data_IF_405444027123
#
_entry.id   IF_405444027123
#
_cell.length_a   1.000
_cell.length_b   1.000
_cell.length_c   1.000
_cell.angle_alpha   90.00
_cell.angle_beta   90.00
_cell.angle_gamma   90.00
#
_symmetry.space_group_name_H-M   'P 1'
#
loop_
_entity.id
_entity.type
_entity.pdbx_description
1 polymer ?
#
# COMPACT_ATOMS: atom_id res chain seq x y z
N UNK A 1 31.30 13.59 -9.97
CA UNK A 1 30.58 12.50 -10.33
C UNK A 1 29.42 11.89 -9.10
N UNK A 2 28.17 11.70 -9.68
CA UNK A 2 27.17 11.83 -8.92
C UNK A 2 28.03 9.65 -7.51
N UNK A 3 27.81 10.15 -6.31
CA UNK A 3 28.49 9.12 -4.98
C UNK A 3 27.52 7.93 -5.68
N UNK A 4 26.45 7.79 -6.51
CA UNK A 4 25.30 6.81 -6.74
C UNK A 4 26.57 6.03 -7.87
N UNK A 5 27.27 5.07 -7.02
CA UNK A 5 28.24 3.99 -7.68
C UNK A 5 27.72 2.91 -8.71
N UNK A 6 26.99 3.38 -9.31
CA UNK A 6 26.24 2.35 -10.73
C UNK A 6 27.12 3.50 -12.10
N UNK A 7 28.19 2.87 -12.89
CA UNK A 7 28.77 3.33 -13.90
C UNK A 7 28.30 2.56 -14.67
N UNK A 8 27.60 3.24 -15.71
CA UNK A 8 27.46 3.02 -17.19
C UNK A 8 28.26 3.14 -18.47
N UNK A 9 28.50 2.19 -19.08
CA UNK A 9 29.60 2.34 -19.98
C UNK A 9 29.00 3.41 -21.29
N UNK A 10 29.50 4.03 -22.45
CA UNK A 10 29.29 5.09 -22.99
C UNK A 10 27.60 4.28 -24.13
N UNK A 11 27.90 3.08 -24.14
CA UNK A 11 26.88 2.41 -24.79
C UNK A 11 25.60 2.48 -24.33
N UNK A 12 25.79 1.95 -22.79
CA UNK A 12 24.76 1.75 -21.64
C UNK A 12 24.30 3.54 -21.73
N UNK A 13 25.18 4.39 -21.61
CA UNK A 13 24.49 6.22 -21.35
C UNK A 13 23.38 6.33 -22.74
N UNK A 14 24.15 6.01 -23.90
CA UNK A 14 22.75 6.26 -25.19
C UNK A 14 21.77 5.48 -24.98
N UNK A 15 21.44 4.36 -24.69
CA UNK A 15 20.37 3.09 -24.39
C UNK A 15 19.51 4.23 -23.38
N UNK A 16 20.15 4.42 -22.33
CA UNK A 16 19.70 5.32 -21.46
C UNK A 16 18.89 6.52 -22.05
N UNK A 17 19.40 7.51 -22.49
CA UNK A 17 18.88 8.68 -22.92
C UNK A 17 18.16 8.35 -24.32
N UNK A 18 17.44 6.89 -24.80
CA UNK A 18 16.85 6.99 -25.74
C UNK A 18 15.73 6.58 -25.05
N UNK A 19 16.04 5.42 -23.85
CA UNK A 19 14.75 5.46 -22.43
C UNK A 19 14.04 6.57 -22.05
N UNK A 20 15.20 7.39 -21.89
CA UNK A 20 14.74 8.20 -21.38
C UNK A 20 13.28 9.66 -22.11
N UNK A 21 14.27 9.73 -23.79
CA UNK A 21 13.22 10.62 -24.69
C UNK A 21 11.69 9.34 -24.90
N UNK A 22 11.43 8.12 -24.58
CA UNK A 22 10.76 7.31 -25.44
C UNK A 22 9.51 7.77 -23.48
N UNK A 23 10.21 7.86 -22.39
CA UNK A 23 9.52 7.78 -21.43
C UNK A 23 9.09 9.17 -20.91
N UNK A 24 9.77 10.84 -21.39
CA UNK A 24 9.38 11.30 -21.17
C UNK A 24 8.10 11.48 -21.17
N UNK A 25 7.24 11.53 -22.45
CA UNK A 25 6.45 12.41 -22.86
C UNK A 25 4.85 11.69 -21.33
N UNK A 26 5.36 10.55 -20.95
CA UNK A 26 4.27 9.90 -19.61
C UNK A 26 4.41 10.42 -18.62
N UNK A 27 6.08 10.90 -18.62
CA UNK A 27 6.44 11.36 -16.74
C UNK A 27 5.95 12.79 -17.11
N UNK A 28 5.81 13.37 -18.13
CA UNK A 28 5.76 14.96 -17.83
C UNK A 28 3.71 14.81 -17.67
N UNK A 29 3.07 13.96 -18.32
CA UNK A 29 1.74 14.18 -17.98
C UNK A 29 1.80 13.58 -16.96
N UNK A 30 2.20 12.50 -16.32
CA UNK A 30 1.83 12.23 -14.92
C UNK A 30 2.24 13.23 -14.06
N UNK A 31 3.66 14.41 -14.24
CA UNK A 31 3.77 15.27 -13.38
C UNK A 31 2.62 16.53 -13.30
N UNK A 32 2.05 16.50 -14.55
CA UNK A 32 0.97 17.52 -15.01
C UNK A 32 0.06 17.73 -13.77
N UNK A 33 -0.36 18.47 -12.92
CA UNK A 33 -0.95 18.27 -11.70
C UNK A 33 -2.18 19.34 -12.03
N UNK A 34 -2.67 19.80 -13.08
CA UNK A 34 -3.39 19.83 -13.63
C UNK A 34 -4.77 18.77 -13.99
N UNK A 35 -3.97 17.81 -14.15
CA UNK A 35 -4.95 16.58 -14.24
C UNK A 35 -4.62 14.98 -13.51
N UNK A 36 -3.90 14.98 -12.95
CA UNK A 36 -3.27 14.05 -11.64
C UNK A 36 -2.67 14.19 -10.40
N UNK A 37 -3.80 14.05 -9.77
CA UNK A 37 -3.59 14.19 -8.11
C UNK A 37 -2.36 13.41 -7.62
N UNK A 38 -1.46 14.37 -7.02
CA UNK A 38 -0.07 13.82 -7.09
C UNK A 38 0.34 14.66 -5.69
N UNK A 39 1.15 13.83 -4.86
CA UNK A 39 1.99 14.18 -4.18
C UNK A 39 3.48 15.17 -4.02
N UNK A 40 3.49 15.03 -5.44
CA UNK A 40 4.94 15.92 -6.29
C UNK A 40 5.84 15.16 -5.95
N UNK A 41 6.65 15.20 -6.80
CA UNK A 41 8.36 14.73 -6.89
C UNK A 41 9.01 15.52 -6.40
N UNK A 42 9.70 14.62 -5.25
CA UNK A 42 10.99 15.10 -4.60
C UNK A 42 12.39 15.23 -5.04
N UNK A 43 12.79 15.93 -5.13
CA UNK A 43 14.30 16.58 -5.51
C UNK A 43 14.95 16.11 -4.15
N UNK A 44 15.62 15.38 -3.76
CA UNK A 44 16.90 14.78 -3.00
C UNK A 44 17.70 15.96 -3.07
N UNK A 45 18.03 16.50 -2.14
CA UNK A 45 18.99 17.17 -1.75
C UNK A 45 19.99 16.69 -0.94
N UNK A 46 21.03 16.35 -1.29
CA UNK A 46 22.25 15.39 -0.47
C UNK A 46 22.80 15.64 0.59
N UNK A 47 22.85 17.32 1.11
CA UNK A 47 23.46 17.35 1.90
C UNK A 47 22.06 17.50 3.06
N UNK A 48 20.54 18.00 2.86
CA UNK A 48 19.62 17.46 3.70
C UNK A 48 19.21 16.12 4.29
N UNK A 49 19.64 15.52 2.94
CA UNK A 49 19.45 14.06 3.35
C UNK A 49 20.35 13.21 4.34
N UNK A 50 21.66 13.07 4.21
CA UNK A 50 22.73 13.04 5.11
C UNK A 50 22.58 13.65 6.34
N UNK A 51 22.53 15.06 6.42
CA UNK A 51 22.00 15.76 7.90
C UNK A 51 20.64 14.83 8.45
N UNK A 52 19.16 14.95 7.44
CA UNK A 52 18.45 14.18 8.42
C UNK A 52 18.85 12.11 8.66
N UNK A 53 19.70 11.73 7.76
CA UNK A 53 20.27 10.53 8.21
C UNK A 53 21.28 10.54 9.52
N UNK A 54 21.39 11.36 9.77
CA UNK A 54 22.75 11.74 11.38
C UNK A 54 21.61 11.72 12.38
N UNK A 55 20.95 12.79 12.25
CA UNK A 55 19.32 13.29 12.95
C UNK A 55 19.25 12.23 13.45
N UNK A 56 18.75 11.16 12.57
CA UNK A 56 18.00 9.91 12.88
C UNK A 56 18.65 8.86 13.57
N UNK A 57 19.72 8.80 13.20
CA UNK A 57 21.34 8.00 14.09
C UNK A 57 21.02 8.32 15.13
N UNK A 58 21.46 9.90 15.34
CA UNK A 58 21.57 10.54 17.07
C UNK A 58 20.27 10.10 17.52
N UNK A 59 18.95 10.06 17.30
CA UNK A 59 17.86 9.63 18.10
C UNK A 59 17.78 8.55 18.43
N UNK A 60 18.40 7.35 17.75
CA UNK A 60 18.53 5.93 17.83
C UNK A 60 19.24 5.81 19.28
N UNK A 61 20.03 6.61 19.41
CA UNK A 61 21.02 6.35 20.73
C UNK A 61 20.30 6.35 22.39
N UNK A 62 19.15 6.88 21.88
CA UNK A 62 18.28 6.98 23.49
C UNK A 62 17.75 5.32 23.49
N UNK A 63 18.17 4.16 24.60
CA UNK A 63 17.35 3.20 24.67
C UNK A 63 15.86 3.54 24.79
N UNK A 64 15.55 4.19 25.56
CA UNK A 64 13.73 4.51 26.07
C UNK A 64 13.11 5.13 24.68
N UNK A 65 13.75 6.53 23.74
CA UNK A 65 13.23 6.28 22.24
C UNK A 65 12.98 4.98 21.60
N UNK A 66 14.33 4.06 21.67
CA UNK A 66 14.58 2.49 20.42
C UNK A 66 13.06 2.01 20.99
N UNK A 67 12.80 1.75 22.11
CA UNK A 67 11.47 0.97 23.19
C UNK A 67 10.38 1.24 22.83
N UNK A 68 9.97 2.92 22.18
CA UNK A 68 8.57 3.20 21.72
C UNK A 68 8.30 2.49 20.79
N UNK A 69 7.26 2.23 20.01
CA UNK A 69 7.12 2.13 18.68
C UNK A 69 7.69 3.32 17.55
N UNK A 70 7.71 4.26 17.85
CA UNK A 70 8.90 5.51 17.40
C UNK A 70 9.94 4.88 17.03
N UNK A 71 10.67 4.52 17.99
CA UNK A 71 11.85 4.09 17.78
C UNK A 71 12.30 2.37 16.54
N UNK A 72 11.09 1.99 17.21
CA UNK A 72 10.85 0.59 16.14
C UNK A 72 11.28 0.65 14.74
N UNK A 73 10.44 1.90 14.50
CA UNK A 73 10.01 1.89 12.85
C UNK A 73 11.14 2.99 12.58
N UNK A 74 11.82 4.13 13.48
CA UNK A 74 12.91 4.80 13.46
C UNK A 74 14.35 3.84 12.77
N UNK A 75 14.59 2.70 14.01
CA UNK A 75 15.33 1.55 13.91
C UNK A 75 15.24 0.87 12.49
N UNK A 76 14.12 0.38 11.85
CA UNK A 76 14.03 -0.25 11.00
C UNK A 76 14.00 0.82 9.61
N UNK A 77 13.90 2.38 9.57
CA UNK A 77 13.96 2.80 8.61
C UNK A 77 15.72 3.43 8.39
N UNK A 78 16.32 3.20 9.10
CA UNK A 78 17.71 3.28 9.33
C UNK A 78 18.54 1.80 8.88
N UNK A 79 17.95 0.76 9.17
CA UNK A 79 18.39 -0.24 8.71
C UNK A 79 17.79 -0.34 6.70
N UNK A 80 17.52 -0.26 6.83
CA UNK A 80 17.11 -0.36 5.21
C UNK A 80 17.81 0.68 4.47
N UNK A 81 18.42 2.35 5.01
CA UNK A 81 19.03 3.20 4.62
C UNK A 81 20.24 3.15 4.72
N UNK A 82 20.62 2.08 5.15
CA UNK A 82 22.68 2.27 5.68
C UNK A 82 23.01 0.75 5.19
N UNK A 83 22.08 -0.18 5.24
CA UNK A 83 22.36 -1.46 4.88
C UNK A 83 21.45 -2.33 4.00
N UNK A 84 22.32 -2.43 2.73
CA UNK A 84 21.90 -3.02 1.32
C UNK A 84 21.43 -4.22 1.78
N UNK A 85 21.58 -4.92 2.03
CA UNK A 85 21.33 -6.70 3.00
C UNK A 85 19.47 -6.16 3.23
N UNK A 86 19.41 -5.14 3.93
CA UNK A 86 17.43 -4.47 3.84
C UNK A 86 16.96 -4.36 2.82
N UNK A 87 17.98 -3.56 2.57
CA UNK A 87 17.23 -2.65 1.21
C UNK A 87 16.82 -3.86 0.08
N UNK A 88 17.92 -5.40 -0.05
CA UNK A 88 18.09 -6.19 -1.36
C UNK A 88 16.58 -6.83 -1.94
N UNK A 89 15.61 -6.73 -0.81
CA UNK A 89 14.08 -7.17 -1.35
C UNK A 89 13.32 -6.46 -1.70
N UNK A 90 13.32 -5.24 -2.38
CA UNK A 90 13.45 -4.46 -3.24
C UNK A 90 14.06 -3.94 -4.63
N UNK A 91 14.87 -4.85 -4.76
CA UNK A 91 15.40 -5.12 -5.98
C UNK A 91 15.31 -6.76 -7.05
N UNK A 92 15.58 -6.64 -8.25
CA UNK A 92 15.39 -7.49 -9.36
C UNK A 92 16.13 -8.95 -8.12
N UNK A 93 15.63 -9.65 -8.67
CA UNK A 93 16.86 -11.17 -8.05
C UNK A 93 17.87 -11.34 -8.61
N UNK A 94 18.77 -10.59 -10.50
CA UNK A 94 19.83 -10.48 -10.11
C UNK A 94 20.89 -9.64 -9.90
N UNK A 95 19.91 -8.87 -8.48
CA UNK A 95 20.64 -7.41 -7.93
C UNK A 95 20.76 -7.95 -6.37
N UNK A 96 19.84 -9.06 -5.95
CA UNK A 96 19.91 -9.41 -4.66
C UNK A 96 20.94 -10.71 -4.77
N UNK A 97 21.16 -11.26 -5.77
CA UNK A 97 22.87 -12.09 -5.72
C UNK A 97 23.91 -10.98 -5.35
N UNK A 98 23.99 -9.76 -5.62
CA UNK A 98 25.00 -9.43 -5.74
C UNK A 98 25.20 -8.48 -4.25
N UNK A 99 24.61 -8.38 -3.47
CA UNK A 99 25.05 -7.99 -2.02
C UNK A 99 26.21 -8.39 -1.36
N UNK A 100 27.21 -7.84 -0.74
CA UNK A 100 28.66 -8.33 -0.25
C UNK A 100 28.59 -7.50 1.02
N UNK A 101 29.02 -8.20 2.03
CA UNK A 101 29.53 -7.64 3.13
C UNK A 101 30.54 -6.84 3.19
N UNK A 102 30.29 -5.80 3.73
CA UNK A 102 31.51 -5.04 3.72
C UNK A 102 31.89 -4.84 5.47
N UNK A 103 33.28 -4.29 5.43
CA UNK A 103 34.14 -4.47 6.31
C UNK A 103 33.76 -4.34 8.06
N UNK A 104 32.78 -3.01 7.70
CA UNK A 104 32.57 -2.10 9.06
C UNK A 104 31.08 -3.22 9.27
N UNK A 105 30.82 -3.93 9.10
CA UNK A 105 29.09 -4.74 9.08
C UNK A 105 28.18 -4.81 8.72
N UNK A 106 28.35 -3.49 7.31
CA UNK A 106 27.05 -3.19 6.50
C UNK A 106 27.08 -3.83 5.32
N UNK A 107 26.01 -4.16 4.30
CA UNK A 107 26.40 -4.86 3.19
C UNK A 107 26.19 -3.54 2.17
N UNK A 108 26.62 -4.16 1.02
CA UNK A 108 26.87 -3.24 -0.42
C UNK A 108 26.12 -3.98 -1.54
N UNK A 109 25.50 -3.47 -2.24
CA UNK A 109 25.22 -4.23 -3.93
C UNK A 109 26.08 -3.65 -4.87
N UNK A 110 26.83 -4.77 -5.27
CA UNK A 110 27.76 -4.68 -6.57
C UNK A 110 27.10 -4.49 -7.72
N UNK A 111 27.09 -3.45 -8.60
CA UNK A 111 26.63 -3.47 -9.96
C UNK A 111 27.47 -3.69 -11.19
N UNK A 112 28.49 -4.05 -10.88
CA UNK A 112 29.74 -4.93 -11.48
C UNK A 112 29.24 -6.22 -12.21
N UNK A 113 29.12 -6.01 -13.43
CA UNK A 113 28.84 -7.12 -14.73
C UNK A 113 27.41 -7.28 -14.70
N UNK A 114 26.04 -6.29 -13.27
CA UNK A 114 25.20 -6.40 -13.91
C UNK A 114 24.25 -5.82 -15.17
N UNK A 115 23.48 -6.37 -15.51
CA UNK A 115 22.67 -6.26 -16.83
C UNK A 115 21.84 -4.43 -17.00
N UNK A 116 22.03 -3.85 -18.10
CA UNK A 116 21.47 -2.40 -17.74
C UNK A 116 20.46 -2.24 -17.31
N UNK A 117 19.28 -3.13 -17.44
CA UNK A 117 18.04 -3.07 -16.65
C UNK A 117 18.42 -3.10 -15.23
N UNK A 118 18.73 -4.16 -14.86
CA UNK A 118 19.23 -3.85 -13.61
C UNK A 118 20.12 -2.69 -12.82
N UNK A 119 20.61 -2.22 -13.15
CA UNK A 119 21.27 -0.96 -12.72
C UNK A 119 20.66 -0.25 -12.44
N UNK A 120 19.31 0.46 -13.63
CA UNK A 120 18.59 1.01 -13.85
C UNK A 120 17.82 0.97 -12.84
N UNK A 121 17.33 -0.02 -12.31
CA UNK A 121 16.31 -0.89 -11.22
C UNK A 121 16.76 0.36 -9.94
N UNK A 122 18.02 -0.83 -9.86
CA UNK A 122 18.90 -0.50 -8.26
C UNK A 122 19.04 1.29 -8.60
N UNK A 123 19.33 2.00 -9.47
CA UNK A 123 19.05 3.52 -9.30
C UNK A 123 18.24 3.84 -9.12
N UNK A 124 16.54 3.64 -9.64
CA UNK A 124 15.52 3.57 -9.21
C UNK A 124 15.13 3.62 -7.88
N UNK A 125 15.50 2.74 -7.70
CA UNK A 125 15.21 2.15 -6.11
C UNK A 125 15.89 2.55 -5.03
N UNK A 126 17.50 3.13 -5.42
CA UNK A 126 17.69 4.23 -4.28
C UNK A 126 17.16 5.15 -4.35
N UNK A 127 16.68 5.88 -5.38
CA UNK A 127 16.48 7.55 -5.49
C UNK A 127 14.99 7.22 -4.39
N UNK A 128 14.02 6.53 -4.70
CA UNK A 128 13.08 6.47 -3.91
C UNK A 128 13.10 6.03 -3.02
N UNK A 129 13.88 5.09 -2.72
CA UNK A 129 14.16 5.00 -1.05
C UNK A 129 14.44 6.16 -0.23
N UNK A 130 15.68 7.14 -1.06
CA UNK A 130 15.62 8.53 -0.09
C UNK A 130 14.78 9.38 -0.61
N UNK A 131 14.12 9.59 -1.68
CA UNK A 131 13.17 10.01 -1.46
C UNK A 131 11.74 10.02 -0.68
N UNK A 132 11.28 8.97 0.01
CA UNK A 132 10.30 8.40 0.84
C UNK A 132 10.71 8.82 2.21
N UNK A 133 11.90 8.44 2.46
CA UNK A 133 12.63 8.59 3.95
C UNK A 133 12.82 10.35 4.17
N UNK A 134 12.81 11.80 2.85
CA UNK A 134 12.85 12.81 3.67
C UNK A 134 11.41 13.13 2.91
N UNK A 135 10.32 12.44 2.59
CA UNK A 135 9.06 12.34 2.68
C UNK A 135 8.48 12.06 4.32
N UNK A 136 8.80 11.55 4.69
CA UNK A 136 8.41 10.17 6.05
C UNK A 136 8.23 11.22 7.46
N UNK A 137 9.17 12.18 7.28
CA UNK A 137 8.72 13.33 8.70
C UNK A 137 7.45 13.81 8.29
N UNK A 138 7.21 14.32 6.90
CA UNK A 138 6.21 15.13 6.85
C UNK A 138 4.62 14.18 6.97
N UNK A 139 4.55 12.92 6.44
CA UNK A 139 3.84 11.86 6.54
C UNK A 139 3.57 11.65 7.90
N UNK A 140 4.31 12.35 8.41
CA UNK A 140 3.87 11.13 10.32
C UNK A 140 3.45 12.84 10.70
N UNK A 141 3.60 13.92 10.06
CA UNK A 141 2.71 15.01 10.91
C UNK A 141 1.49 14.91 10.18
N UNK A 142 1.17 14.74 8.98
CA UNK A 142 0.37 14.65 8.54
C UNK A 142 -0.78 13.75 8.72
N UNK A 143 -0.28 12.32 9.38
CA UNK A 143 -1.22 11.53 9.99
C UNK A 143 -2.07 12.17 11.20
N UNK A 144 -0.97 12.77 11.95
CA UNK A 144 -1.49 13.26 13.12
C UNK A 144 -2.52 14.53 13.19
N UNK A 145 -2.19 15.14 11.80
CA UNK A 145 -3.25 16.23 11.48
C UNK A 145 -4.63 15.05 11.19
N UNK A 146 -4.53 14.10 10.28
CA UNK A 146 -5.43 13.44 9.47
C UNK A 146 -6.20 12.50 10.75
N UNK A 147 -5.52 12.05 11.96
CA UNK A 147 -6.30 11.46 13.17
C UNK A 147 -6.87 12.51 14.24
N UNK A 148 -6.60 13.89 14.21
CA UNK A 148 -7.48 14.86 15.24
C UNK A 148 -8.55 15.42 14.23
N UNK A 149 -8.60 14.97 12.86
CA UNK A 149 -9.66 15.84 11.65
C UNK A 149 -10.88 14.24 11.93
N UNK A 150 -10.43 12.98 12.00
CA UNK A 150 -10.54 11.87 12.08
C UNK A 150 -12.16 11.86 13.62
N UNK A 151 -11.01 12.25 14.52
CA UNK A 151 -11.43 12.45 15.71
C UNK A 151 -12.80 13.22 15.97
N UNK A 152 -12.39 14.28 14.90
CA UNK A 152 -13.23 15.42 15.24
C UNK A 152 -14.73 14.95 13.79
N UNK A 153 -14.62 14.18 13.62
CA UNK A 153 -15.46 13.84 12.86
C UNK A 153 -16.43 12.64 13.44
N UNK A 154 -15.64 11.67 14.18
CA UNK A 154 -16.35 10.33 14.97
C UNK A 154 -17.26 11.02 15.68
N UNK A 155 -16.34 12.19 16.53
CA UNK A 155 -17.57 12.90 17.50
C UNK A 155 -18.99 13.52 17.28
N UNK A 156 -19.35 14.15 15.66
CA UNK A 156 -20.46 14.42 15.02
C UNK A 156 -21.27 13.34 14.52
N UNK A 157 -20.73 12.21 14.27
CA UNK A 157 -21.58 11.37 13.38
C UNK A 157 -21.43 10.27 13.89
N UNK A 158 -21.35 9.60 15.14
CA UNK A 158 -21.11 8.76 15.92
C UNK A 158 -20.38 7.39 15.78
N UNK A 159 -19.30 7.87 14.62
CA UNK A 159 -18.02 6.62 14.54
C UNK A 159 -17.32 5.85 15.70
N UNK A 160 -16.48 5.09 14.94
CA UNK A 160 -15.22 5.07 15.81
C UNK A 160 -13.90 4.95 14.88
N UNK A 161 -13.09 5.27 15.44
CA UNK A 161 -11.17 5.25 14.38
C UNK A 161 -11.22 3.44 14.56
N UNK A 162 -10.95 3.72 13.25
CA UNK A 162 -10.04 2.12 13.18
C UNK A 162 -9.20 2.09 12.31
N UNK A 163 -7.95 2.46 13.49
CA UNK A 163 -6.19 2.57 13.19
C UNK A 163 -6.03 1.45 12.08
N UNK A 164 -5.99 1.42 10.63
CA UNK A 164 -5.49 0.74 9.98
C UNK A 164 -4.15 -0.44 9.96
N UNK A 165 -3.72 -1.30 10.01
CA UNK A 165 -2.22 -2.44 10.37
C UNK A 165 -1.33 -1.71 9.71
N UNK A 166 -0.30 -1.09 10.67
CA UNK A 166 0.78 -0.40 10.06
C UNK A 166 1.71 0.33 11.27
N UNK A 167 2.18 1.45 11.14
CA UNK A 167 3.68 1.85 12.30
C UNK A 167 2.67 3.31 12.77
N UNK A 168 3.05 3.73 13.46
CA UNK A 168 2.54 5.36 14.02
C UNK A 168 1.09 5.41 14.08
N UNK A 169 0.07 4.59 14.71
CA UNK A 169 -1.18 5.40 14.41
C UNK A 169 -1.71 5.43 13.37
N UNK A 170 -1.37 4.18 12.38
CA UNK A 170 -2.07 3.90 10.91
C UNK A 170 -1.21 4.41 10.19
N UNK A 171 -0.02 4.80 10.01
CA UNK A 171 0.71 4.98 8.87
C UNK A 171 1.43 3.90 8.24
N UNK A 172 1.25 3.85 6.60
CA UNK A 172 1.93 2.70 5.92
C UNK A 172 3.45 2.52 6.13
N UNK A 173 4.04 1.75 6.88
CA UNK A 173 5.17 0.89 6.97
C UNK A 173 6.42 1.43 6.10
N UNK A 174 7.51 1.95 6.39
CA UNK A 174 8.44 2.36 5.34
C UNK A 174 8.33 1.13 4.14
N UNK A 175 8.67 -0.18 4.49
CA UNK A 175 8.78 -1.07 4.08
C UNK A 175 7.80 -1.68 2.94
N UNK A 176 6.06 -1.27 3.23
CA UNK A 176 5.23 -1.24 2.62
C UNK A 176 4.76 0.00 1.85
N UNK A 177 5.44 0.67 2.24
CA UNK A 177 5.75 1.95 1.16
C UNK A 177 6.69 2.03 0.21
N UNK A 178 7.65 1.47 0.06
CA UNK A 178 9.11 1.44 -0.44
C UNK A 178 8.77 0.33 -1.72
N UNK A 179 7.77 -0.88 -1.03
CA UNK A 179 7.68 -1.83 -1.54
C UNK A 179 6.60 -1.64 -3.12
N UNK A 180 5.13 -0.90 -2.76
CA UNK A 180 4.87 -0.21 -3.55
C UNK A 180 4.93 0.94 -4.55
N UNK A 181 6.39 1.31 -4.50
CA UNK A 181 6.80 2.33 -5.52
C UNK A 181 8.05 1.66 -6.05
N UNK A 182 8.55 0.59 -5.65
CA UNK A 182 9.73 0.20 -6.53
C UNK A 182 9.61 -1.53 -7.14
N UNK A 183 8.53 -2.40 -6.43
CA UNK A 183 8.03 -3.60 -7.09
C UNK A 183 6.70 -3.83 -7.85
N UNK A 184 5.76 -2.93 -7.27
CA UNK A 184 4.23 -3.03 -7.84
C UNK A 184 4.13 -2.65 -9.04
N UNK A 185 4.36 -1.30 -9.47
CA UNK A 185 4.38 -0.70 -10.86
C UNK A 185 5.31 0.06 -10.96
N UNK A 186 6.43 -0.34 -11.97
CA UNK A 186 7.60 0.67 -12.40
C UNK A 186 7.32 2.07 -12.63
N UNK A 187 6.00 2.88 -13.05
CA UNK A 187 5.56 3.80 -13.29
C UNK A 187 5.06 4.56 -11.97
N UNK A 188 4.80 3.84 -11.03
CA UNK A 188 3.97 4.56 -9.53
C UNK A 188 5.61 4.86 -8.63
N UNK A 189 5.45 6.16 -8.72
CA UNK A 189 6.44 7.60 -7.71
C UNK A 189 5.88 7.59 -6.18
N UNK A 190 6.65 7.82 -5.93
CA UNK A 190 6.39 9.09 -4.21
C UNK A 190 5.26 9.62 -4.39
N UNK A 191 5.63 10.90 -5.84
CA UNK A 191 4.14 11.19 -5.87
C UNK A 191 2.63 10.88 -5.93
N UNK A 192 2.65 9.49 -6.17
CA UNK A 192 1.53 8.46 -5.73
C UNK A 192 1.22 8.07 -4.68
N UNK A 193 2.28 8.09 -3.77
CA UNK A 193 1.82 7.58 -2.25
C UNK A 193 0.99 8.84 -1.21
N UNK A 194 -0.16 8.59 -2.13
CA UNK A 194 -1.40 9.38 -1.16
C UNK A 194 -1.95 8.64 -0.34
N UNK A 195 -1.56 7.16 -0.05
CA UNK A 195 -2.03 6.43 1.57
C UNK A 195 -1.53 6.46 2.34
N UNK A 196 -0.43 7.27 2.57
CA UNK A 196 0.50 7.49 3.12
C UNK A 196 0.44 7.39 4.61
N UNK A 197 -0.32 8.34 4.73
CA UNK A 197 -1.10 8.97 5.63
C UNK A 197 -1.97 8.23 6.03
N UNK A 198 -2.92 7.52 6.61
CA UNK A 198 -4.52 6.71 6.32
C UNK A 198 -5.11 6.82 7.53
N UNK A 199 -6.25 7.25 7.35
CA UNK A 199 -7.26 6.64 8.81
C UNK A 199 -8.40 5.78 7.86
N UNK A 200 -9.03 5.22 9.02
CA UNK A 200 -10.40 4.46 8.73
C UNK A 200 -11.42 4.93 10.20
N UNK A 201 -12.47 5.62 9.49
CA UNK A 201 -13.70 5.48 10.55
C UNK A 201 -14.81 4.79 10.24
N UNK A 202 -14.95 3.56 11.21
CA UNK A 202 -15.95 2.75 11.11
C UNK A 202 -17.67 3.24 11.68
N UNK A 203 -18.35 2.93 10.82
CA UNK A 203 -20.37 3.42 11.19
C UNK A 203 -20.78 1.94 11.32
N UNK A 204 -21.35 1.98 12.45
CA UNK A 204 -23.03 0.95 12.28
C UNK A 204 -24.13 0.91 11.78
N UNK A 205 -24.16 2.43 10.92
CA UNK A 205 -25.26 2.91 9.98
C UNK A 205 -24.42 3.27 8.78
N UNK A 206 -24.95 2.73 7.14
CA UNK A 206 -24.81 3.67 6.37
C UNK A 206 -25.25 5.17 6.40
N UNK A 207 -26.50 5.36 7.31
CA UNK A 207 -27.09 6.55 7.50
C UNK A 207 -25.94 7.94 7.72
N UNK A 208 -25.42 7.14 9.33
CA UNK A 208 -24.27 7.75 9.73
C UNK A 208 -23.00 8.00 9.01
N UNK A 209 -22.60 7.24 8.06
CA UNK A 209 -21.40 7.12 7.41
C UNK A 209 -21.89 8.33 5.96
N UNK A 210 -23.12 8.15 5.40
CA UNK A 210 -23.23 9.22 4.86
C UNK A 210 -23.10 10.43 4.70
N UNK A 211 -23.75 10.78 6.10
CA UNK A 211 -24.14 11.69 6.38
C UNK A 211 -22.53 12.51 7.15
N UNK A 212 -21.72 11.54 7.51
CA UNK A 212 -20.03 12.11 8.07
C UNK A 212 -19.68 12.45 6.28
N UNK A 213 -19.72 11.75 4.79
CA UNK A 213 -19.65 11.95 4.00
C UNK A 213 -19.89 13.49 3.56
N UNK A 214 -20.92 13.40 3.72
CA UNK A 214 -21.64 14.90 3.34
C UNK A 214 -20.63 16.38 4.14
N UNK A 215 -20.61 15.98 5.73
CA UNK A 215 -19.85 17.16 6.41
C UNK A 215 -18.50 17.21 5.48
N UNK A 216 -17.82 16.00 5.32
CA UNK A 216 -16.05 15.64 4.86
C UNK A 216 -16.23 16.92 3.68
N UNK A 217 -16.91 16.70 2.67
CA UNK A 217 -16.98 17.21 1.61
C UNK A 217 -17.27 18.50 1.35
N UNK A 218 -17.61 19.35 2.58
CA UNK A 218 -17.72 20.76 2.54
C UNK A 218 -16.51 21.09 3.37
N UNK A 219 -15.81 20.24 4.10
CA UNK A 219 -14.38 20.75 4.63
C UNK A 219 -13.17 21.44 3.23
N UNK A 220 -12.25 22.31 4.14
CA UNK A 220 -10.79 22.50 3.07
C UNK A 220 -10.38 21.65 2.80
N UNK A 221 -10.03 20.66 3.72
CA UNK A 221 -8.73 19.79 3.19
C UNK A 221 -9.25 18.92 2.23
N UNK A 222 -11.04 18.98 1.69
CA UNK A 222 -11.64 17.81 0.33
C UNK A 222 -11.63 19.09 -0.56
N UNK A 223 -12.03 20.34 0.01
CA UNK A 223 -12.29 21.28 -1.28
C UNK A 223 -11.21 21.75 -2.05
N UNK A 224 -9.66 21.84 -1.14
CA UNK A 224 -8.52 22.21 -1.86
C UNK A 224 -8.21 20.86 -2.95
N UNK A 225 -8.39 20.13 -2.98
CA UNK A 225 -8.68 18.64 -3.80
C UNK A 225 -9.86 18.02 -5.24
N UNK A 226 -11.14 19.11 -4.62
CA UNK A 226 -12.08 18.61 -4.67
C UNK A 226 -12.34 18.63 -6.81
N UNK A 227 -11.58 19.61 -7.45
CA UNK A 227 -11.36 19.77 -8.62
C UNK A 227 -10.67 18.24 -9.74
N UNK A 228 -10.03 16.93 -8.39
CA UNK A 228 -9.58 16.14 -9.15
C UNK A 228 -11.00 14.90 -8.61
N UNK A 229 -11.30 13.93 -9.77
CA UNK A 229 -12.18 13.05 -10.50
C UNK A 229 -11.69 11.80 -9.16
N UNK A 230 -10.81 12.06 -8.75
CA UNK A 230 -10.02 10.84 -7.98
C UNK A 230 -9.97 11.25 -6.77
N UNK A 231 -9.91 12.40 -5.77
CA UNK A 231 -10.57 13.07 -4.64
C UNK A 231 -11.24 12.21 -3.61
N UNK A 232 -12.13 11.30 -4.09
CA UNK A 232 -13.90 10.73 -3.91
C UNK A 232 -14.03 9.56 -4.88
N UNK A 233 -13.83 8.74 -3.92
CA UNK A 233 -14.37 7.25 -4.25
C UNK A 233 -15.34 6.52 -3.44
N UNK A 234 -17.01 7.12 -3.96
CA UNK A 234 -18.20 6.92 -3.67
C UNK A 234 -18.26 5.59 -4.29
N UNK A 235 -18.32 4.45 -3.38
CA UNK A 235 -18.62 2.85 -3.90
C UNK A 235 -19.71 2.82 -3.57
N UNK A 236 -20.70 3.30 -2.53
CA UNK A 236 -21.56 3.07 -2.62
C UNK A 236 -22.58 3.69 -3.45
N UNK A 237 -22.51 4.99 -3.85
CA UNK A 237 -23.09 5.46 -4.69
C UNK A 237 -24.00 6.69 -4.52
N UNK A 238 -23.53 7.04 -2.80
CA UNK A 238 -24.29 8.04 -2.22
C UNK A 238 -24.69 9.48 -2.67
N UNK A 239 -23.60 9.83 -3.79
CA UNK A 239 -23.76 11.03 -4.26
C UNK A 239 -24.58 11.58 -4.82
N UNK A 240 -24.80 12.89 -4.96
CA UNK A 240 -26.61 13.56 -5.92
C UNK A 240 -25.87 14.35 -6.59
N UNK A 241 -26.93 14.85 -7.33
CA UNK A 241 -26.33 16.32 -8.41
C UNK A 241 -26.73 17.22 -7.33
N UNK A 242 -27.55 17.32 -6.31
CA UNK A 242 -27.91 18.54 -6.05
C UNK A 242 -26.46 19.15 -4.63
N UNK A 243 -25.96 17.84 -4.20
CA UNK A 243 -24.76 17.94 -3.85
C UNK A 243 -23.38 18.34 -4.53
N UNK A 244 -23.69 18.06 -6.26
CA UNK A 244 -22.35 17.83 -6.42
C UNK A 244 -21.59 17.08 -6.55
N UNK A 245 -22.22 15.88 -5.55
CA UNK A 245 -20.69 14.39 -5.60
C UNK A 245 -21.44 13.66 -6.22
N UNK A 246 -22.06 13.86 -6.96
CA UNK A 246 -22.51 12.52 -7.91
C UNK A 246 -21.60 12.22 -8.62
N UNK A 247 -20.82 13.29 -9.14
CA UNK A 247 -19.33 12.43 -10.35
C UNK A 247 -18.25 11.58 -9.44
N UNK A 248 -18.28 11.83 -8.05
CA UNK A 248 -17.35 10.76 -7.53
C UNK A 248 -18.08 9.32 -7.24
N UNK A 249 -18.90 9.08 -8.08
CA UNK A 249 -19.75 7.79 -7.61
C UNK A 249 -19.11 6.95 -8.69
N UNK A 250 -18.46 6.04 -7.71
CA UNK A 250 -17.86 4.83 -8.49
C UNK A 250 -18.54 3.29 -8.63
N UNK A 251 -18.13 2.28 -9.34
CA UNK A 251 -18.97 0.98 -8.76
C UNK A 251 -17.82 0.85 -7.67
N UNK A 252 -18.69 -0.90 -7.13
CA UNK A 252 -17.90 -1.85 -5.89
C UNK A 252 -16.84 -2.06 -6.69
N UNK A 253 -15.34 -2.43 -6.30
CA UNK A 253 -14.30 -3.25 -6.99
C UNK A 253 -14.92 -5.02 -7.22
N UNK A 254 -13.89 -5.45 -8.04
CA UNK A 254 -14.52 -6.15 -9.03
C UNK A 254 -15.07 -7.97 -7.92
N UNK A 255 -14.12 -7.44 -6.40
CA UNK A 255 -14.71 -8.11 -5.12
C UNK A 255 -16.16 -8.06 -4.79
N UNK A 256 -16.81 -7.28 -4.98
CA UNK A 256 -17.21 -6.48 -4.40
C UNK A 256 -17.28 -5.62 -3.02
N UNK A 257 -16.10 -5.63 -2.79
CA UNK A 257 -15.89 -4.45 -2.14
C UNK A 257 -16.47 -3.06 -1.83
N UNK A 258 -16.86 -2.50 -1.02
CA UNK A 258 -17.28 -0.95 -1.13
C UNK A 258 -16.60 0.02 -0.02
N UNK A 259 -16.54 0.84 -0.11
CA UNK A 259 -16.07 1.86 0.56
C UNK A 259 -16.40 3.58 0.13
N UNK A 260 -16.25 4.25 0.88
CA UNK A 260 -16.08 5.70 0.88
C UNK A 260 -15.03 6.50 0.87
N UNK A 261 -13.88 6.73 0.32
CA UNK A 261 -12.82 6.77 0.01
C UNK A 261 -12.08 8.55 -0.01
N UNK A 262 -11.98 9.19 0.94
CA UNK A 262 -11.70 10.49 1.02
C UNK A 262 -10.12 10.81 0.71
N UNK A 263 -9.66 11.19 -0.31
CA UNK A 263 -8.23 12.25 -0.29
C UNK A 263 -8.37 13.78 -0.07
N UNK A 264 -7.17 13.63 1.48
CA UNK A 264 -7.78 14.92 1.93
C UNK A 264 -6.03 15.91 2.00
N UNK A 265 -5.93 17.08 1.66
CA UNK A 265 -4.86 18.19 2.06
C UNK A 265 -4.80 18.55 3.01
N UNK A 266 -4.00 17.82 3.70
CA UNK A 266 -3.42 18.56 5.38
C UNK A 266 -2.46 19.22 5.20
N UNK A 267 -2.32 20.16 6.25
CA UNK A 267 -2.11 21.52 6.17
C UNK A 267 0.03 21.98 5.78
N UNK A 268 0.52 20.75 5.87
CA UNK A 268 1.78 20.81 5.12
C UNK A 268 1.84 20.25 4.27
N UNK A 269 0.55 20.41 3.25
CA UNK A 269 0.45 19.79 1.82
C UNK A 269 0.28 18.44 1.48
N UNK A 270 0.42 17.55 2.21
CA UNK A 270 0.54 16.20 2.12
C UNK A 270 -0.53 15.41 2.13
N UNK A 271 -1.25 15.10 1.57
CA UNK A 271 -2.36 14.38 1.10
C UNK A 271 -2.58 12.89 2.10
N UNK A 272 -3.94 13.26 3.20
CA UNK A 272 -4.03 11.34 3.69
C UNK A 272 -5.35 11.63 2.91
N UNK A 273 -5.43 10.18 3.18
CA UNK A 273 -6.16 8.71 2.84
C UNK A 273 -7.30 8.79 3.84
N UNK A 274 -8.79 8.94 3.80
CA UNK A 274 -9.74 8.84 5.00
C UNK A 274 -11.00 7.70 4.14
N UNK A 275 -10.59 6.81 5.03
CA UNK A 275 -11.75 5.67 4.57
C UNK A 275 -12.91 5.86 5.27
N UNK A 276 -13.78 6.15 4.77
CA UNK A 276 -15.25 5.27 5.43
C UNK A 276 -15.83 4.00 5.45
N UNK A 277 -15.87 3.27 6.54
CA UNK A 277 -16.64 2.26 6.44
C UNK A 277 -18.07 1.68 7.18
N UNK A 278 -18.77 1.26 7.16
CA UNK A 278 -19.86 0.14 7.51
C UNK A 278 -18.87 -1.11 8.44
N UNK A 279 -18.95 -1.43 9.90
CA UNK A 279 -18.17 -2.08 10.81
C UNK A 279 -18.50 -3.63 10.01
N UNK A 280 -19.43 -4.33 9.29
CA UNK A 280 -19.64 -5.86 8.41
C UNK A 280 -18.37 -5.76 7.56
N UNK A 281 -18.48 -4.48 7.23
CA UNK A 281 -17.69 -4.18 5.83
C UNK A 281 -16.22 -4.54 5.99
N UNK A 282 -15.82 -4.01 7.11
CA UNK A 282 -14.19 -4.19 7.48
C UNK A 282 -13.90 -5.46 8.24
N UNK A 283 -14.54 -6.02 8.61
CA UNK A 283 -14.74 -7.78 8.95
C UNK A 283 -14.73 -8.75 7.43
N UNK A 284 -15.55 -8.21 6.71
CA UNK A 284 -15.38 -8.59 5.51
C UNK A 284 -14.24 -8.80 4.99
N UNK A 285 -13.61 -7.18 5.02
CA UNK A 285 -12.31 -6.38 4.37
C UNK A 285 -11.31 -7.49 5.03
N UNK A 286 -11.25 -7.74 6.35
CA UNK A 286 -10.20 -8.34 6.95
C UNK A 286 -9.97 -10.35 6.33
N UNK A 287 -11.51 -10.56 6.79
CA UNK A 287 -11.30 -12.45 6.15
C UNK A 287 -10.88 -12.38 4.88
N UNK A 288 -11.18 -11.24 3.57
CA UNK A 288 -11.10 -11.34 2.45
C UNK A 288 -9.59 -11.09 1.74
N UNK A 289 -8.90 -10.28 2.49
CA UNK A 289 -7.79 -9.70 1.91
C UNK A 289 -6.42 -11.02 1.87
N UNK A 290 -6.61 -12.07 2.66
CA UNK A 290 -5.31 -13.40 2.36
C UNK A 290 -6.10 -14.02 0.68
N UNK A 291 -7.10 -13.88 0.24
CA UNK A 291 -7.91 -13.99 -0.59
C UNK A 291 -7.84 -13.13 -2.04
N UNK A 292 -7.82 -12.45 -1.60
CA UNK A 292 -6.78 -10.77 -2.45
C UNK A 292 -5.52 -11.28 -2.79
N UNK A 293 -4.57 -11.50 -1.36
CA UNK A 293 -3.19 -12.12 -1.98
C UNK A 293 -3.10 -12.64 -2.61
N UNK A 294 -3.93 -13.69 -2.95
CA UNK A 294 -3.67 -14.91 -3.72
C UNK A 294 -4.16 -14.38 -4.92
N UNK A 295 -5.15 -13.87 -5.30
CA UNK A 295 -5.77 -13.49 -6.55
C UNK A 295 -5.10 -12.34 -7.07
N UNK A 296 -4.17 -11.58 -7.07
CA UNK A 296 -3.41 -10.01 -6.81
C UNK A 296 -2.32 -10.49 -7.97
N UNK A 297 -1.66 -12.35 -7.69
CA UNK A 297 -0.68 -12.63 -8.36
C UNK A 297 -1.12 -13.32 -9.21
N UNK A 298 -2.50 -13.53 -9.66
CA UNK A 298 -2.49 -13.75 -10.62
C UNK A 298 -3.74 -12.98 -11.92
N UNK A 299 -2.02 -13.45 -12.81
CA UNK A 299 -2.55 -12.18 -14.00
C UNK A 299 -3.86 -12.80 -15.04
N UNK A 300 -4.46 -11.44 -15.03
CA UNK A 300 -6.03 -11.35 -15.56
C UNK A 300 -5.95 -12.66 -16.94
N UNK A 301 -6.88 -13.12 -16.52
CA UNK A 301 -7.29 -14.20 -17.69
C UNK A 301 -6.37 -15.96 -17.97
N UNK A 302 -5.14 -15.50 -16.72
CA UNK A 302 -4.96 -16.90 -16.67
C UNK A 302 -5.69 -18.25 -16.04
N UNK A 303 -5.28 -18.99 -17.18
CA UNK A 303 -6.05 -20.72 -16.57
C UNK A 303 -5.37 -20.94 -15.47
N UNK A 304 -4.54 -20.61 -14.83
CA UNK A 304 -3.70 -21.46 -13.84
C UNK A 304 -2.56 -19.95 -13.48
N UNK A 305 -2.04 -19.95 -12.22
CA UNK A 305 -1.33 -19.11 -11.74
C UNK A 305 -0.56 -19.79 -10.81
N UNK A 306 0.55 -19.77 -10.91
CA UNK A 306 1.57 -20.27 -9.60
C UNK A 306 2.19 -19.48 -8.99
N UNK A 307 1.53 -18.88 -7.47
CA UNK A 307 2.20 -18.31 -6.25
C UNK A 307 3.41 -18.78 -6.08
N UNK A 308 4.41 -17.91 -6.29
CA UNK A 308 6.02 -18.05 -5.48
C UNK A 308 6.75 -17.03 -4.61
N UNK A 309 5.77 -16.59 -4.22
CA UNK A 309 5.81 -15.53 -3.38
C UNK A 309 5.89 -15.71 -1.86
N UNK A 310 6.62 -15.95 -1.12
CA UNK A 310 6.63 -16.64 0.19
C UNK A 310 6.28 -15.94 1.27
N UNK A 311 5.91 -14.34 1.70
CA UNK A 311 5.01 -13.45 1.84
C UNK A 311 4.00 -13.88 1.95
N UNK A 312 3.47 -14.23 0.51
CA UNK A 312 1.77 -14.34 0.10
C UNK A 312 1.37 -15.84 0.71
N UNK A 313 2.65 -17.01 0.48
CA UNK A 313 2.14 -18.28 0.78
C UNK A 313 2.39 -18.19 2.36
N UNK A 314 3.29 -17.24 3.23
CA UNK A 314 3.45 -17.31 4.45
C UNK A 314 1.82 -16.90 5.34
N UNK A 315 1.59 -16.06 4.69
CA UNK A 315 -0.13 -15.01 5.05
C UNK A 315 -1.30 -16.33 4.98
N UNK A 316 -1.08 -16.83 3.56
CA UNK A 316 -2.38 -17.81 3.43
C UNK A 316 -2.35 -18.74 4.62
N UNK A 317 -0.86 -19.72 4.83
CA UNK A 317 -0.66 -20.84 5.94
C UNK A 317 -1.18 -19.96 7.29
N UNK A 318 -0.91 -19.17 7.47
CA UNK A 318 -1.01 -18.34 8.66
C UNK A 318 -3.13 -18.22 8.89
N UNK A 319 -3.35 -17.32 7.93
CA UNK A 319 -4.71 -16.62 8.03
C UNK A 319 -6.15 -17.40 7.59
N UNK A 320 -5.30 -18.31 6.73
CA UNK A 320 -6.62 -19.42 6.10
C UNK A 320 -7.09 -20.60 7.19
N UNK A 321 -6.58 -20.19 8.25
CA UNK A 321 -6.93 -21.15 9.19
C UNK A 321 -8.27 -22.51 9.54
N UNK A 322 -8.46 -23.47 10.05
CA UNK A 322 -9.58 -23.54 10.20
C UNK A 322 -10.41 -22.70 11.08
N UNK A 323 -10.25 -21.85 11.59
CA UNK A 323 -10.86 -20.44 12.53
C UNK A 323 -11.83 -19.50 11.10
N UNK A 324 -10.80 -19.28 10.25
CA UNK A 324 -11.13 -18.46 8.84
C UNK A 324 -12.20 -19.69 8.09
N UNK A 325 -12.10 -20.47 8.09
CA UNK A 325 -12.67 -21.54 7.32
C UNK A 325 -14.30 -21.75 8.10
N UNK A 326 -14.40 -22.11 9.60
CA UNK A 326 -15.40 -22.04 10.52
C UNK A 326 -16.31 -20.45 10.36
N UNK A 327 -15.75 -19.77 10.61
CA UNK A 327 -16.11 -18.25 10.30
C UNK A 327 -16.95 -17.85 9.13
N UNK A 328 -16.37 -18.13 8.03
CA UNK A 328 -16.93 -17.97 6.26
C UNK A 328 -18.55 -19.05 6.61
N UNK A 329 -17.98 -20.55 6.50
CA UNK A 329 -19.00 -21.88 6.85
C UNK A 329 -20.49 -20.87 7.43
N UNK A 330 -20.13 -20.48 8.66
CA UNK A 330 -21.17 -19.99 9.86
C UNK A 330 -21.59 -19.07 9.15
N UNK A 331 -21.48 -18.28 8.82
CA UNK A 331 -21.73 -16.60 8.24
C UNK A 331 -22.28 -16.67 6.93
N UNK A 332 -21.53 -17.72 6.26
CA UNK A 332 -21.92 -17.21 4.83
C UNK A 332 -22.15 -19.14 4.24
N UNK A 333 -22.98 -19.58 5.14
CA UNK A 333 -23.34 -21.30 4.19
C UNK A 333 -23.87 -21.50 2.47
N UNK A 334 -24.13 -20.91 2.05
CA UNK A 334 -24.21 -20.58 0.80
C UNK A 334 -22.53 -20.76 -0.24
N UNK A 335 -22.23 -20.81 0.50
CA UNK A 335 -20.60 -20.30 -0.26
C UNK A 335 -19.79 -22.19 0.29
N UNK A 336 -20.13 -23.44 1.14
CA UNK A 336 -19.76 -24.39 1.03
C UNK A 336 -19.05 -25.42 0.20
N UNK A 337 -19.60 -24.97 -0.78
CA UNK A 337 -18.86 -26.00 -1.93
C UNK A 337 -17.50 -25.38 -2.26
N UNK A 338 -17.39 -24.18 -2.61
CA UNK A 338 -16.61 -23.27 -2.89
C UNK A 338 -15.44 -23.27 -1.61
N UNK A 339 -15.76 -23.36 -0.89
CA UNK A 339 -15.03 -24.03 0.81
C UNK A 339 -14.00 -25.09 0.94
N UNK A 340 -15.19 -25.89 -0.10
CA UNK A 340 -14.62 -27.33 -0.20
C UNK A 340 -13.31 -27.54 -1.09
N UNK A 341 -13.73 -26.83 -2.35
CA UNK A 341 -12.51 -26.58 -3.29
C UNK A 341 -10.95 -25.62 -3.06
N UNK A 342 -11.58 -24.26 -1.85
CA UNK A 342 -10.07 -23.99 -1.45
C UNK A 342 -9.43 -24.59 -0.26
N UNK A 343 -10.10 -25.29 0.35
CA UNK A 343 -9.57 -26.54 1.37
C UNK A 343 -8.55 -27.47 0.96
N UNK A 344 -8.80 -27.86 -0.70
CA UNK A 344 -8.59 -28.99 -1.29
C UNK A 344 -7.22 -28.12 -1.96
N UNK A 345 -7.16 -26.84 -1.87
CA UNK A 345 -6.66 -26.16 -2.95
C UNK A 345 -5.06 -26.04 -1.94
N UNK A 346 -5.34 -25.66 -0.59
CA UNK A 346 -4.72 -25.25 0.50
C UNK A 346 -3.81 -26.95 1.28
N UNK A 347 -4.84 -27.93 1.14
CA UNK A 347 -4.01 -28.99 1.64
C UNK A 347 -2.71 -29.24 0.38
N UNK A 348 -1.89 -28.53 -0.34
CA UNK A 348 -1.17 -28.72 -1.05
C UNK A 348 0.49 -27.67 -0.57
N UNK A 349 -0.33 -26.70 0.24
CA UNK A 349 0.55 -26.08 0.92
C UNK A 349 0.90 -27.02 2.82
N UNK A 350 0.21 -28.08 2.65
CA UNK A 350 0.97 -29.19 4.22
C UNK A 350 2.32 -29.33 4.02
N UNK A 351 3.24 -29.36 4.41
CA UNK A 351 4.65 -29.47 4.34
C UNK A 351 5.95 -28.16 4.47
N UNK A 352 6.76 -28.53 5.52
CA UNK A 352 7.78 -27.63 5.35
C UNK A 352 8.30 -27.06 4.13
N UNK A 353 8.70 -27.95 3.13
CA UNK A 353 9.35 -27.36 1.82
C UNK A 353 8.22 -27.27 0.60
N UNK A 354 6.95 -27.06 1.02
CA UNK A 354 6.28 -26.88 -0.19
C UNK A 354 6.66 -24.93 -0.32
N UNK A 355 7.36 -24.77 -1.38
CA UNK A 355 7.76 -23.33 -1.76
C UNK A 355 6.88 -22.54 -2.83
N UNK A 356 5.60 -23.07 -3.64
CA UNK A 356 5.05 -22.46 -4.67
C UNK A 356 3.60 -22.97 -4.34
N UNK A 357 2.50 -21.91 -4.94
CA UNK A 357 0.73 -22.55 -4.55
C UNK A 357 0.51 -21.98 -6.05
N UNK A 358 0.11 -23.58 -6.71
CA UNK A 358 -0.68 -23.60 -8.19
C UNK A 358 -2.09 -23.05 -7.88
N UNK A 359 -2.98 -22.26 -8.35
CA UNK A 359 -4.31 -21.76 -8.44
C UNK A 359 -4.85 -22.58 -10.12
N UNK A 360 -6.29 -22.89 -10.08
CA UNK A 360 -6.58 -23.39 -11.20
C UNK A 360 -7.13 -22.54 -11.24
N UNK A 361 -7.91 -22.14 -12.79
CA UNK A 361 -9.15 -21.26 -12.95
C UNK A 361 -10.62 -21.88 -12.04
N UNK A 362 -10.70 -22.97 -10.97
CA UNK A 362 -11.90 -23.40 -10.71
C UNK A 362 -11.91 -23.24 -9.27
N UNK A 363 -10.28 -22.67 -8.58
CA UNK A 363 -9.65 -22.68 -7.16
C UNK A 363 -9.81 -21.13 -7.40
N UNK A 364 -10.05 -19.98 -8.49
CA UNK A 364 -9.64 -18.48 -8.80
C UNK A 364 -11.43 -17.83 -8.89
N UNK A 365 -12.05 -19.07 -9.63
CA UNK A 365 -13.70 -18.30 -9.32
C UNK A 365 -14.17 -19.06 -7.82
N UNK A 366 -13.33 -20.22 -6.98
CA UNK A 366 -14.01 -20.56 -5.93
C UNK A 366 -13.71 -19.21 -4.69
N UNK A 367 -12.78 -18.83 -4.88
CA UNK A 367 -12.14 -17.53 -4.07
C UNK A 367 -12.88 -16.33 -4.44
N UNK A 368 -13.04 -16.07 -5.99
CA UNK A 368 -14.10 -14.65 -5.96
C UNK A 368 -15.21 -14.69 -5.82
N UNK A 369 -15.79 -16.02 -5.56
CA UNK A 369 -17.15 -16.05 -5.15
C UNK A 369 -17.37 -16.09 -3.61
N UNK A 370 -16.22 -16.33 -2.92
CA UNK A 370 -16.41 -16.32 -1.18
C UNK A 370 -16.14 -15.08 -1.01
N UNK A 371 -14.94 -14.20 -2.30
CA UNK A 371 -15.05 -12.45 -1.75
C UNK A 371 -16.22 -11.79 -1.87
N UNK A 372 -17.09 -12.29 -2.93
CA UNK A 372 -18.09 -11.53 -3.57
C UNK A 372 -19.50 -11.55 -2.31
N UNK A 373 -19.52 -13.16 -1.69
CA UNK A 373 -20.84 -13.77 -0.90
C UNK A 373 -20.11 -12.74 0.38
N UNK A 374 -18.89 -12.62 1.01
CA UNK A 374 -18.34 -11.67 2.30
C UNK A 374 -18.64 -10.56 2.17
N UNK A 375 -18.24 -10.09 0.75
CA UNK A 375 -18.61 -8.02 0.90
C UNK A 375 -20.20 -8.38 0.71
N UNK A 376 -20.99 -9.12 0.19
CA UNK A 376 -22.58 -8.61 0.35
C UNK A 376 -22.92 -9.05 1.89
N UNK A 377 -22.71 -10.33 2.57
CA UNK A 377 -22.65 -9.97 3.94
C UNK A 377 -22.29 -9.03 4.87
N UNK A 378 -21.17 -8.14 4.50
CA UNK A 378 -20.74 -7.28 5.30
C UNK A 378 -21.26 -6.05 4.87
N UNK A 379 -21.85 -6.32 3.24
CA UNK A 379 -23.15 -4.90 3.31
C UNK A 379 -23.91 -4.87 4.21
N UNK A 380 -24.41 -6.01 4.71
CA UNK A 380 -25.53 -6.33 5.69
C UNK A 380 -25.07 -6.48 7.77
N UNK A 381 -24.31 -5.04 7.40
CA UNK A 381 -23.85 -4.26 9.20
C UNK A 381 -23.55 -5.59 10.31
N UNK A 382 -24.41 -6.05 10.57
CA UNK A 382 -24.44 -6.76 11.89
C UNK A 382 -23.84 -8.66 11.31
N UNK A 383 -24.49 -8.84 9.74
CA UNK A 383 -24.01 -9.97 9.49
C UNK A 383 -22.73 -11.26 9.57
N UNK A 384 -21.86 -10.57 9.59
CA UNK A 384 -20.69 -10.83 9.98
C UNK A 384 -19.91 -10.43 11.81
N UNK A 385 -20.80 -10.12 12.34
CA UNK A 385 -20.25 -9.58 13.73
C UNK A 385 -21.19 -10.64 14.59
#
# INVERSE_FOLDING_TARGET
>A
MPENRTSFTKTEWELKKEEIKKRKPEVLKHIDKSTHMSQGFRLVNNKAYQQALAELKASLQGQSFRNTDQGKVAQLMYSILTDDNAFKTYLSEEMQGNVVSSTNGSSKIMSKGASFKAKNQLANAHLKRKQLFMMYRDIIQAQEELKEFSKHVVSMFNGKLSVPPGAYGGIKSFNGALDKITNRNPLDDIGDLKDCARMTIEFDSVKAMSAAKVFISRTKEFRDLEHYQSALKDRYGFGSQLSGLDRFNTKAQKSGYKDIKFFLKMQNGIIGELQLNISGMLVAKEKEHVIYDILRDAKEGAKTCTIVNKDVLDKVKHHMSPEWFQFIDTRIPGVRPQLMIVRQMLSRLNGSTVSSLTVSETESEALKTISLALYAQGENGKALL
#
